data_IF_675830892337
#
_entry.id   IF_675830892337
#
_cell.length_a   1.000
_cell.length_b   1.000
_cell.length_c   1.000
_cell.angle_alpha   90.00
_cell.angle_beta   90.00
_cell.angle_gamma   90.00
#
_symmetry.space_group_name_H-M   'P 1'
#
loop_
_entity.id
_entity.type
_entity.pdbx_description
1 polymer ?
#
# COMPACT_ATOMS: atom_id res chain seq x y z
N UNK A 1 11.46 31.11 -18.42
CA UNK A 1 10.08 30.61 -17.95
C UNK A 1 8.90 29.38 -18.95
N UNK A 2 9.24 30.03 -20.23
CA UNK A 2 8.32 29.03 -21.34
C UNK A 2 9.57 28.10 -21.43
N UNK A 3 10.21 28.54 -22.26
CA UNK A 3 11.58 27.46 -23.05
C UNK A 3 11.44 26.39 -22.13
N UNK A 4 11.79 26.33 -20.49
CA UNK A 4 11.82 25.40 -19.23
C UNK A 4 10.89 24.50 -19.65
N UNK A 5 9.44 24.93 -19.51
CA UNK A 5 7.99 24.50 -20.02
C UNK A 5 7.71 23.22 -21.08
N UNK A 6 8.18 23.60 -21.88
CA UNK A 6 8.69 23.08 -23.37
C UNK A 6 9.62 22.00 -23.37
N UNK A 7 10.65 22.29 -22.97
CA UNK A 7 11.82 20.75 -22.39
C UNK A 7 11.22 20.09 -21.74
N UNK A 8 10.55 20.34 -20.53
CA UNK A 8 10.11 19.61 -19.78
C UNK A 8 8.55 18.68 -20.36
N UNK A 9 8.11 19.46 -21.60
CA UNK A 9 6.93 18.32 -22.20
C UNK A 9 7.52 17.68 -23.57
N UNK A 10 9.08 17.64 -23.75
CA UNK A 10 9.65 17.80 -25.45
C UNK A 10 10.48 16.54 -24.66
N UNK A 11 10.93 16.32 -23.67
CA UNK A 11 12.22 15.17 -23.18
C UNK A 11 11.33 14.08 -23.17
N UNK A 12 12.09 12.94 -23.67
CA UNK A 12 12.00 11.70 -24.40
C UNK A 12 12.91 10.39 -23.42
N UNK A 13 12.35 9.71 -23.14
CA UNK A 13 13.26 8.39 -22.74
C UNK A 13 14.02 7.92 -24.09
N UNK A 14 15.23 6.75 -24.06
CA UNK A 14 15.92 6.39 -24.45
C UNK A 14 15.36 5.75 -25.91
N UNK A 15 13.63 5.22 -24.97
CA UNK A 15 12.83 4.26 -26.31
C UNK A 15 11.86 5.32 -26.93
N UNK A 16 12.19 6.78 -26.95
CA UNK A 16 11.19 7.60 -27.55
C UNK A 16 9.74 8.30 -27.48
N UNK A 17 9.58 7.44 -25.41
CA UNK A 17 8.31 8.12 -25.14
C UNK A 17 8.83 9.25 -24.14
N UNK A 18 7.51 9.73 -24.07
CA UNK A 18 7.27 10.92 -23.01
C UNK A 18 8.23 10.79 -21.66
N UNK A 19 8.91 11.60 -21.43
CA UNK A 19 9.54 10.74 -19.91
C UNK A 19 8.72 11.29 -19.29
N UNK A 20 8.08 12.93 -19.25
CA UNK A 20 7.25 13.57 -18.42
C UNK A 20 5.81 13.40 -18.93
N UNK A 21 4.79 13.19 -18.03
CA UNK A 21 3.17 13.67 -18.58
C UNK A 21 2.38 15.12 -18.63
N UNK A 22 2.01 15.62 -18.77
CA UNK A 22 1.24 16.88 -18.41
C UNK A 22 1.11 17.26 -16.93
N UNK A 23 0.35 16.40 -16.37
CA UNK A 23 0.43 16.20 -14.92
C UNK A 23 1.59 16.79 -14.09
N UNK A 24 2.79 15.78 -14.51
CA UNK A 24 4.10 15.99 -13.70
C UNK A 24 4.41 17.15 -14.33
N UNK A 25 4.62 17.75 -15.21
CA UNK A 25 5.10 19.29 -15.58
C UNK A 25 3.97 19.91 -14.91
N UNK A 26 2.64 20.10 -14.63
CA UNK A 26 2.36 21.10 -13.93
C UNK A 26 2.39 21.51 -13.01
N UNK A 27 2.94 20.12 -12.15
CA UNK A 27 3.54 20.18 -10.76
C UNK A 27 4.75 20.89 -11.14
N UNK A 28 5.88 20.79 -11.22
CA UNK A 28 6.80 21.46 -11.44
C UNK A 28 7.12 22.67 -11.77
N UNK A 29 5.82 23.43 -12.82
CA UNK A 29 5.29 24.61 -13.41
C UNK A 29 5.20 25.28 -12.31
N UNK A 30 4.46 24.69 -11.27
CA UNK A 30 3.76 25.68 -10.15
C UNK A 30 4.88 25.76 -9.00
N UNK A 31 5.11 24.51 -8.54
CA UNK A 31 6.50 24.71 -7.95
C UNK A 31 7.00 25.55 -8.11
N UNK A 32 7.95 25.64 -9.38
CA UNK A 32 8.96 26.88 -10.01
C UNK A 32 8.42 27.91 -9.68
N UNK A 33 7.09 28.35 -10.34
CA UNK A 33 6.31 29.78 -9.83
C UNK A 33 6.60 30.24 -8.58
N UNK A 34 6.33 28.90 -7.30
CA UNK A 34 5.89 29.96 -5.82
C UNK A 34 7.74 29.50 -5.55
N UNK A 35 8.80 28.99 -5.94
CA UNK A 35 9.68 29.68 -5.74
C UNK A 35 10.35 30.70 -6.52
N UNK A 36 10.27 30.94 -7.91
CA UNK A 36 10.56 32.48 -8.20
C UNK A 36 10.04 33.05 -7.63
N UNK A 37 8.59 33.65 -7.11
CA UNK A 37 7.61 34.15 -6.39
C UNK A 37 8.60 34.87 -4.70
N UNK A 38 9.25 33.50 -4.18
CA UNK A 38 10.12 33.46 -3.44
C UNK A 38 11.32 34.24 -3.15
N UNK A 39 12.06 34.45 -4.68
CA UNK A 39 13.29 35.06 -4.97
C UNK A 39 12.88 36.17 -5.24
N UNK A 40 11.75 36.64 -5.45
CA UNK A 40 11.51 38.19 -6.20
C UNK A 40 11.47 38.35 -4.51
N UNK A 41 10.86 38.11 -3.63
CA UNK A 41 10.29 38.98 -2.40
C UNK A 41 11.96 38.54 -1.39
N UNK A 42 12.37 37.70 -1.53
CA UNK A 42 13.55 37.41 -0.80
C UNK A 42 14.85 38.13 -1.56
N UNK A 43 15.16 38.96 -2.75
CA UNK A 43 15.84 40.06 -3.53
C UNK A 43 15.32 41.44 -3.94
N UNK A 44 14.11 41.88 -2.94
CA UNK A 44 13.58 43.24 -3.67
C UNK A 44 13.00 43.52 -5.37
N UNK A 45 13.37 42.50 -5.93
CA UNK A 45 13.11 41.89 -7.59
C UNK A 45 11.49 42.54 -8.11
N UNK A 46 10.92 43.31 -7.96
CA UNK A 46 9.63 43.99 -8.04
C UNK A 46 9.15 43.68 -9.81
N UNK A 47 10.34 43.55 -10.54
CA UNK A 47 9.40 43.46 -11.86
C UNK A 47 10.06 42.12 -12.39
N UNK A 48 10.28 41.13 -11.52
CA UNK A 48 10.95 40.03 -12.08
C UNK A 48 9.62 38.85 -11.73
N UNK A 49 9.18 38.61 -11.48
CA UNK A 49 7.81 37.97 -11.42
C UNK A 49 6.15 38.55 -11.22
N UNK A 50 5.22 38.45 -11.90
CA UNK A 50 4.33 39.37 -11.97
C UNK A 50 2.93 39.83 -12.75
N UNK A 51 1.83 40.01 -12.47
CA UNK A 51 1.14 40.13 -13.55
C UNK A 51 1.05 41.26 -14.69
N UNK A 52 1.65 42.38 -14.26
CA UNK A 52 2.04 43.12 -14.58
C UNK A 52 2.86 43.14 -16.19
N UNK A 53 2.38 43.50 -17.44
CA UNK A 53 3.44 43.50 -18.69
C UNK A 53 4.92 43.66 -18.48
N UNK A 54 5.10 44.54 -17.59
CA UNK A 54 6.28 45.02 -17.52
C UNK A 54 7.53 44.00 -16.88
N UNK A 55 6.58 42.62 -16.46
CA UNK A 55 7.32 41.62 -15.26
C UNK A 55 8.43 40.79 -16.57
N UNK A 56 9.43 40.44 -16.24
CA UNK A 56 10.13 39.44 -17.20
C UNK A 56 9.37 37.96 -16.97
N UNK A 57 9.19 37.54 -16.08
CA UNK A 57 7.72 36.55 -16.17
C UNK A 57 6.76 36.85 -15.91
N UNK A 58 5.59 36.55 -17.02
CA UNK A 58 4.05 37.05 -16.86
C UNK A 58 3.29 35.76 -16.10
N UNK A 59 2.34 36.16 -15.08
CA UNK A 59 2.03 35.08 -14.53
C UNK A 59 0.55 35.37 -14.58
N UNK A 60 -0.76 34.87 -14.48
CA UNK A 60 -1.95 34.53 -14.56
C UNK A 60 -2.64 33.89 -13.40
N UNK A 61 -3.69 34.53 -12.62
CA UNK A 61 -4.24 33.67 -11.64
C UNK A 61 -5.67 33.08 -12.03
N UNK A 62 -5.42 31.99 -11.25
CA UNK A 62 -7.11 31.12 -12.25
C UNK A 62 -7.71 31.10 -10.63
N UNK A 63 -8.76 31.25 -10.56
CA UNK A 63 -9.24 31.30 -9.00
C UNK A 63 -10.45 29.59 -9.54
N UNK A 64 -10.09 28.68 -8.19
CA UNK A 64 -10.81 28.05 -8.45
C UNK A 64 -11.77 27.65 -7.04
N UNK A 65 -13.21 26.55 -7.37
CA UNK A 65 -13.55 26.26 -6.29
C UNK A 65 -14.26 24.93 -5.96
N UNK A 66 -13.57 24.50 -5.03
CA UNK A 66 -13.39 23.02 -4.82
C UNK A 66 -14.45 22.59 -3.66
N UNK A 67 -15.39 21.84 -3.94
CA UNK A 67 -16.17 21.15 -2.91
C UNK A 67 -15.40 19.71 -2.08
N UNK A 68 -15.08 19.80 -1.09
CA UNK A 68 -14.46 18.81 -0.08
C UNK A 68 -15.00 18.30 0.78
N UNK A 69 -15.31 16.46 0.48
CA UNK A 69 -16.18 15.83 1.40
C UNK A 69 -15.90 16.13 2.39
N UNK A 70 -16.64 16.15 3.12
CA UNK A 70 -16.53 16.21 4.69
C UNK A 70 -16.39 17.75 4.84
N UNK A 71 -16.72 18.62 4.25
CA UNK A 71 -16.13 20.36 5.06
C UNK A 71 -17.50 21.16 4.39
N UNK A 72 -18.07 21.26 5.12
CA UNK A 72 -19.55 22.72 4.83
C UNK A 72 -18.88 23.49 4.24
N UNK A 73 -19.15 23.99 3.08
CA UNK A 73 -18.57 25.39 2.33
C UNK A 73 -17.71 24.44 1.20
N UNK A 74 -17.45 25.47 0.76
CA UNK A 74 -16.26 25.16 -0.74
C UNK A 74 -15.07 25.94 -0.35
N UNK A 75 -13.96 25.11 -1.29
CA UNK A 75 -12.70 25.55 -0.75
C UNK A 75 -12.20 26.38 -2.11
N UNK A 76 -12.25 27.83 -1.69
CA UNK A 76 -11.60 28.91 -2.71
C UNK A 76 -10.86 29.46 -2.73
N UNK A 77 -10.11 29.62 -3.44
CA UNK A 77 -8.69 30.22 -3.82
C UNK A 77 -8.35 30.62 -4.98
N UNK A 78 -6.82 31.49 -5.21
CA UNK A 78 -6.18 31.96 -6.58
C UNK A 78 -5.03 30.77 -6.39
N UNK A 79 -5.48 30.40 -7.98
CA UNK A 79 -3.70 29.78 -8.19
C UNK A 79 -3.13 30.40 -9.08
N UNK A 80 -1.90 30.45 -8.59
CA UNK A 80 -0.62 30.98 -9.47
C UNK A 80 -0.29 30.33 -10.81
N UNK A 81 0.06 30.46 -12.39
CA UNK A 81 -0.25 29.81 -12.97
C UNK A 81 0.45 30.84 -14.58
N UNK A 82 1.23 29.62 -15.58
CA UNK A 82 1.92 30.60 -16.22
C UNK A 82 1.36 30.17 -17.96
N UNK A 83 0.67 30.80 -18.54
CA UNK A 83 0.26 30.58 -19.89
C UNK A 83 1.03 29.51 -20.67
N UNK A 84 2.29 28.78 -20.42
CA UNK A 84 3.15 27.97 -21.19
C UNK A 84 2.74 26.30 -20.34
N UNK A 85 1.98 26.23 -19.51
CA UNK A 85 1.57 25.56 -17.98
C UNK A 85 0.90 24.88 -18.86
N UNK A 86 0.90 23.39 -19.36
CA UNK A 86 0.15 22.70 -19.70
C UNK A 86 -1.70 22.10 -19.48
N UNK A 87 -2.54 21.60 -20.54
CA UNK A 87 -3.25 21.46 -19.75
C UNK A 87 -3.62 19.92 -19.11
N UNK A 88 -4.46 19.55 -18.46
CA UNK A 88 -4.21 18.47 -17.49
C UNK A 88 -4.18 16.81 -18.36
N UNK A 89 -3.46 16.35 -18.17
CA UNK A 89 -4.09 14.98 -18.44
C UNK A 89 -5.14 14.23 -17.95
N UNK A 90 -5.54 13.20 -19.03
CA UNK A 90 -6.35 11.54 -17.48
C UNK A 90 -5.58 11.37 -16.81
N UNK A 91 -6.17 11.23 -15.46
CA UNK A 91 -5.73 10.46 -13.98
C UNK A 91 -5.50 9.26 -14.66
N UNK A 92 -4.39 8.66 -15.16
CA UNK A 92 -4.30 7.23 -14.67
C UNK A 92 -4.73 6.75 -13.26
N UNK A 93 -5.48 5.94 -12.78
CA UNK A 93 -6.08 5.22 -12.21
C UNK A 93 -5.06 3.76 -12.24
N UNK A 94 -4.49 3.54 -10.80
CA UNK A 94 -3.51 2.15 -10.51
C UNK A 94 -4.21 1.09 -10.26
N UNK A 95 -4.26 -0.19 -10.85
CA UNK A 95 -5.11 -0.96 -10.24
C UNK A 95 -3.92 -1.49 -9.57
N UNK A 96 -4.68 -2.60 -8.75
CA UNK A 96 -4.18 -3.59 -8.06
C UNK A 96 -2.66 -4.45 -8.22
N UNK A 97 -1.88 -4.86 -7.63
CA UNK A 97 -0.55 -5.88 -7.99
C UNK A 97 -1.75 -6.86 -8.78
N UNK A 98 -1.22 -7.37 -10.08
CA UNK A 98 -1.51 -8.52 -10.90
C UNK A 98 -1.31 -9.94 -10.11
N UNK A 99 -2.34 -10.92 -9.89
CA UNK A 99 -1.99 -12.36 -9.10
C UNK A 99 -0.71 -12.93 -9.97
N UNK A 100 -0.81 -13.00 -11.12
CA UNK A 100 0.61 -13.33 -11.83
C UNK A 100 1.72 -12.55 -11.47
N UNK A 101 1.73 -11.85 -11.17
CA UNK A 101 3.01 -10.47 -10.54
C UNK A 101 3.29 -10.82 -8.96
N UNK A 102 2.26 -10.97 -8.19
CA UNK A 102 2.15 -11.25 -7.03
C UNK A 102 2.64 -12.83 -6.59
N UNK A 103 2.35 -13.69 -7.52
CA UNK A 103 2.87 -15.19 -7.09
C UNK A 103 3.91 -14.97 -7.46
N UNK A 104 4.52 -14.62 -8.87
CA UNK A 104 5.74 -14.85 -9.20
C UNK A 104 7.36 -14.34 -7.66
N UNK A 105 6.30 -13.25 -7.73
CA UNK A 105 7.19 -12.63 -6.43
C UNK A 105 7.27 -13.44 -5.09
N UNK A 106 6.63 -14.33 -5.44
CA UNK A 106 6.46 -14.79 -3.97
C UNK A 106 7.41 -15.98 -4.00
N UNK A 107 7.32 -17.04 -5.03
CA UNK A 107 7.67 -18.20 -5.67
C UNK A 107 9.75 -17.30 -5.50
N UNK A 108 9.71 -16.37 -6.09
CA UNK A 108 11.49 -15.97 -6.11
C UNK A 108 11.83 -16.07 -4.96
N UNK A 109 11.14 -15.28 -3.61
CA UNK A 109 11.21 -14.86 -2.43
C UNK A 109 11.40 -16.60 -1.62
N UNK A 110 10.46 -17.09 -1.71
CA UNK A 110 10.39 -18.64 -1.22
C UNK A 110 11.71 -19.51 -1.88
N UNK A 111 12.63 -19.24 -2.85
CA UNK A 111 13.23 -20.45 -3.54
C UNK A 111 15.14 -19.10 -3.19
N UNK A 112 14.55 -17.72 -2.28
CA UNK A 112 16.03 -17.75 -2.11
C UNK A 112 17.07 -18.38 -0.70
N UNK A 113 18.22 -18.72 -1.77
CA UNK A 113 19.35 -19.08 -1.37
C UNK A 113 19.72 -18.69 0.59
N UNK A 114 19.83 -17.58 0.82
CA UNK A 114 20.06 -17.36 2.41
C UNK A 114 18.46 -17.62 3.30
N UNK A 115 18.83 -18.49 4.24
CA UNK A 115 17.23 -18.81 5.00
C UNK A 115 17.13 -17.84 6.14
N UNK A 116 18.24 -16.87 6.50
CA UNK A 116 17.95 -15.74 7.15
C UNK A 116 16.94 -14.35 6.19
N UNK A 117 17.47 -14.12 5.49
CA UNK A 117 17.05 -13.38 4.16
C UNK A 117 15.53 -13.44 3.55
N UNK A 118 15.13 -14.73 3.21
CA UNK A 118 14.32 -15.54 2.79
C UNK A 118 13.29 -15.57 3.81
N UNK A 119 13.15 -15.37 5.47
CA UNK A 119 12.37 -15.72 6.06
C UNK A 119 12.18 -13.90 6.48
N UNK A 120 12.58 -12.87 6.29
CA UNK A 120 12.66 -12.00 6.57
C UNK A 120 11.66 -11.47 5.11
N UNK A 121 12.74 -11.38 3.96
CA UNK A 121 11.93 -11.42 2.53
C UNK A 121 10.26 -11.45 2.58
N UNK A 122 9.89 -13.33 2.86
CA UNK A 122 8.47 -13.49 2.87
C UNK A 122 7.84 -12.60 4.12
N UNK A 123 8.47 -12.26 5.02
CA UNK A 123 7.48 -11.80 6.44
C UNK A 123 7.51 -10.25 5.77
N UNK A 124 8.05 -9.53 5.14
CA UNK A 124 8.09 -8.20 4.44
C UNK A 124 6.49 -8.80 3.37
N UNK A 125 6.91 -9.66 2.62
CA UNK A 125 6.19 -9.78 1.22
C UNK A 125 4.45 -9.72 2.16
N UNK A 126 4.18 -10.85 2.71
CA UNK A 126 2.94 -11.22 3.92
C UNK A 126 2.57 -10.16 4.66
N UNK A 127 3.49 -9.30 5.31
CA UNK A 127 3.00 -7.74 5.69
C UNK A 127 2.35 -6.90 4.94
N UNK A 128 2.89 -6.52 3.72
CA UNK A 128 2.24 -5.61 2.72
C UNK A 128 1.17 -6.06 2.07
N UNK A 129 0.83 -7.64 1.56
CA UNK A 129 -0.25 -8.18 1.21
C UNK A 129 -1.16 -8.29 2.13
N UNK A 130 -0.90 -8.80 3.64
CA UNK A 130 -2.45 -9.14 4.41
C UNK A 130 -2.77 -7.84 5.12
N UNK A 131 -1.68 -6.87 5.43
CA UNK A 131 -2.20 -5.44 6.04
C UNK A 131 -2.85 -4.28 5.51
N UNK A 132 -2.47 -4.47 3.96
CA UNK A 132 -2.74 -3.26 3.21
C UNK A 132 -2.06 -1.41 3.75
N UNK A 133 -1.34 -1.71 4.59
CA UNK A 133 -0.38 -0.58 4.99
C UNK A 133 0.48 -0.03 4.25
N UNK A 134 0.62 1.41 4.46
CA UNK A 134 1.30 2.24 3.79
C UNK A 134 2.59 1.87 4.28
N UNK A 135 4.08 2.35 3.27
CA UNK A 135 5.04 1.79 4.41
C UNK A 135 5.27 2.44 5.12
N UNK A 136 4.94 3.89 5.16
CA UNK A 136 5.43 4.69 6.13
C UNK A 136 4.71 3.74 7.93
N UNK A 137 3.30 3.05 7.12
CA UNK A 137 2.61 2.44 8.34
C UNK A 137 3.62 0.93 9.02
N UNK A 138 3.84 0.40 7.85
CA UNK A 138 4.91 -1.06 7.88
C UNK A 138 5.93 -0.82 8.26
N UNK A 139 7.19 -0.21 8.22
CA UNK A 139 8.30 0.07 8.60
C UNK A 139 8.30 0.93 10.28
N UNK A 140 7.18 1.68 11.00
CA UNK A 140 7.19 1.78 12.30
C UNK A 140 6.27 0.59 12.93
N UNK A 141 5.57 -0.46 12.47
CA UNK A 141 5.24 -1.63 13.04
C UNK A 141 6.29 -2.10 14.61
N UNK A 142 6.16 -2.30 15.94
CA UNK A 142 6.85 -2.63 16.71
C UNK A 142 7.08 -4.04 17.20
N UNK A 143 7.83 -4.83 17.74
CA UNK A 143 7.12 -5.76 18.41
C UNK A 143 6.52 -6.04 19.25
N UNK A 144 6.31 -5.16 20.15
CA UNK A 144 5.25 -4.82 20.50
C UNK A 144 4.06 -4.93 19.87
N UNK A 145 3.36 -4.01 19.12
CA UNK A 145 2.56 -4.22 18.65
C UNK A 145 2.22 -5.71 17.75
N UNK A 146 3.40 -6.43 17.08
CA UNK A 146 3.55 -8.07 16.88
C UNK A 146 2.60 -9.27 17.97
N UNK A 147 3.07 -9.37 18.78
CA UNK A 147 2.79 -9.59 20.59
C UNK A 147 1.54 -9.60 20.74
N UNK A 148 1.09 -7.99 20.90
CA UNK A 148 -0.16 -8.03 21.29
C UNK A 148 -1.43 -8.47 19.81
N UNK A 149 -0.65 -8.58 18.48
CA UNK A 149 -1.56 -9.21 17.99
C UNK A 149 -1.45 -10.19 17.90
N UNK A 150 -0.61 -11.17 18.41
CA UNK A 150 -0.87 -12.73 18.37
C UNK A 150 -1.62 -12.98 19.82
N UNK A 151 -2.31 -12.17 20.65
CA UNK A 151 -3.08 -12.21 21.87
C UNK A 151 -4.48 -11.81 21.18
N UNK A 152 -4.05 -11.11 21.01
CA UNK A 152 -5.82 -10.24 20.27
C UNK A 152 -6.29 -10.46 18.61
N UNK A 153 -5.79 -11.05 17.90
CA UNK A 153 -5.81 -10.92 16.99
C UNK A 153 -5.74 -10.03 16.08
N UNK A 154 -5.40 -8.27 16.45
CA UNK A 154 -5.51 -7.34 16.10
C UNK A 154 -4.05 -6.29 16.22
N UNK A 155 -3.52 -6.44 14.89
CA UNK A 155 -2.18 -5.64 15.26
C UNK A 155 -2.85 -4.05 14.40
N UNK A 156 -1.94 -3.45 15.92
CA UNK A 156 -1.52 -1.83 15.53
C UNK A 156 -0.60 -1.23 14.72
N UNK A 157 -1.29 -0.24 13.56
CA UNK A 157 -0.58 0.60 13.09
C UNK A 157 -0.28 1.81 13.49
N UNK A 158 0.69 3.08 13.40
CA UNK A 158 0.77 4.14 13.68
C UNK A 158 0.90 4.75 11.97
N UNK A 159 0.21 5.84 12.53
CA UNK A 159 -0.24 6.39 11.07
C UNK A 159 -0.16 8.25 11.24
N UNK A 160 0.66 8.47 9.89
CA UNK A 160 2.00 9.67 9.94
C UNK A 160 0.85 10.94 9.53
N UNK A 161 0.14 10.41 9.43
CA UNK A 161 -1.10 11.58 8.53
C UNK A 161 -1.87 13.20 9.27
N UNK A 162 -1.65 13.28 10.47
CA UNK A 162 -1.98 14.50 11.06
C UNK A 162 -0.59 15.14 12.03
N UNK A 163 -1.09 16.35 11.63
CA UNK A 163 0.46 17.57 12.07
C UNK A 163 0.72 17.31 13.37
N UNK A 164 -0.20 16.90 14.27
CA UNK A 164 -0.58 17.20 15.62
C UNK A 164 -1.10 16.02 16.30
N UNK A 165 -0.83 14.24 15.77
CA UNK A 165 -1.30 13.33 16.49
C UNK A 165 -0.61 12.16 15.98
N UNK A 166 0.31 11.33 16.91
CA UNK A 166 0.20 9.92 16.52
C UNK A 166 -0.84 9.04 16.85
N UNK A 167 -1.70 9.13 15.39
CA UNK A 167 -3.05 8.26 15.33
C UNK A 167 -2.55 6.86 15.11
N UNK A 168 -2.97 5.99 16.07
CA UNK A 168 -2.85 4.78 15.73
C UNK A 168 -4.36 3.89 14.68
N UNK A 169 -4.32 3.09 14.40
CA UNK A 169 -5.58 2.25 13.67
C UNK A 169 -5.30 0.46 13.73
N UNK A 170 -6.04 0.14 14.20
CA UNK A 170 -6.06 -1.68 14.43
C UNK A 170 -6.79 -2.28 13.10
N UNK A 171 -6.39 -3.35 12.80
CA UNK A 171 -6.89 -4.24 11.76
C UNK A 171 -6.79 -5.37 12.39
N UNK A 172 -7.91 -6.05 12.20
CA UNK A 172 -8.14 -7.99 12.54
C UNK A 172 -6.92 -8.59 10.90
N UNK A 173 -5.67 -9.43 11.90
CA UNK A 173 -5.25 -9.82 11.35
C UNK A 173 -5.28 -11.69 11.31
N UNK A 174 -4.88 -12.37 10.21
CA UNK A 174 -5.04 -14.03 10.37
C UNK A 174 -3.51 -14.72 11.46
N UNK A 175 -4.15 -15.39 12.28
CA UNK A 175 -2.92 -16.25 13.08
C UNK A 175 -1.75 -16.50 12.29
N UNK A 176 -2.22 -17.31 10.74
CA UNK A 176 -1.37 -17.65 9.95
C UNK A 176 -0.44 -16.52 9.50
N UNK A 177 -0.61 -15.44 8.98
CA UNK A 177 -0.01 -14.45 9.03
C UNK A 177 1.19 -14.30 10.10
N UNK A 178 0.76 -13.98 11.52
CA UNK A 178 1.43 -13.70 12.05
C UNK A 178 2.39 -15.21 12.51
N UNK A 179 2.33 -15.98 12.10
CA UNK A 179 2.75 -17.31 12.30
C UNK A 179 4.16 -17.31 11.02
N UNK A 180 4.01 -16.63 9.75
CA UNK A 180 5.01 -16.69 8.63
C UNK A 180 6.10 -15.60 9.66
N UNK A 181 5.43 -14.68 10.50
CA UNK A 181 6.06 -13.15 10.92
C UNK A 181 7.23 -13.97 11.75
N UNK A 182 6.68 -14.85 13.04
CA UNK A 182 6.97 -15.90 14.09
C UNK A 182 8.53 -16.23 13.48
N UNK A 183 8.70 -17.07 12.18
CA UNK A 183 9.88 -17.37 11.46
C UNK A 183 11.14 -16.43 11.25
N UNK A 184 10.41 -15.10 11.05
CA UNK A 184 11.71 -14.14 10.80
C UNK A 184 11.60 -13.61 11.96
N UNK A 185 11.14 -13.52 13.28
CA UNK A 185 11.12 -12.60 14.77
C UNK A 185 12.53 -14.08 15.31
N UNK A 186 12.68 -15.13 15.11
CA UNK A 186 13.71 -15.40 15.42
C UNK A 186 15.45 -14.94 14.47
N UNK A 187 14.72 -14.95 13.41
CA UNK A 187 16.33 -14.21 12.48
C UNK A 187 16.70 -12.72 13.37
N UNK A 188 15.45 -12.04 13.20
CA UNK A 188 15.60 -10.62 13.93
C UNK A 188 16.25 -10.72 15.11
N UNK A 189 15.82 -11.59 16.17
CA UNK A 189 16.68 -11.83 17.91
C UNK A 189 18.15 -11.90 17.57
N UNK A 190 18.59 -13.03 16.75
CA UNK A 190 19.84 -13.87 16.24
C UNK A 190 20.74 -12.39 15.92
N UNK A 191 19.86 -11.44 14.72
CA UNK A 191 20.95 -10.59 14.41
C UNK A 191 20.99 -9.49 15.22
N UNK A 192 20.09 -8.72 15.97
CA UNK A 192 20.00 -8.06 17.10
C UNK A 192 20.89 -8.42 17.87
N UNK A 193 21.24 -9.47 18.52
CA UNK A 193 21.98 -10.02 19.67
C UNK A 193 23.52 -9.86 18.88
N UNK A 194 23.62 -10.33 17.64
CA UNK A 194 25.02 -10.55 16.99
C UNK A 194 25.39 -8.70 16.62
N UNK A 195 24.64 -8.13 16.25
CA UNK A 195 25.05 -6.63 15.93
C UNK A 195 24.84 -5.63 17.16
N UNK A 196 24.13 -5.93 18.97
CA UNK A 196 24.53 -5.63 19.89
C UNK A 196 23.49 -4.05 19.66
N UNK A 197 22.21 -4.12 18.74
CA UNK A 197 21.51 -3.03 19.07
C UNK A 197 20.11 -3.19 19.92
N UNK A 198 20.00 -2.39 20.04
CA UNK A 198 18.35 -2.22 20.81
C UNK A 198 17.54 -1.38 20.23
N UNK A 199 15.91 -1.97 20.02
CA UNK A 199 15.04 -0.94 19.85
C UNK A 199 13.79 -2.10 19.49
N UNK A 200 12.43 -1.54 19.34
CA UNK A 200 11.11 -2.26 19.51
C UNK A 200 10.79 -2.71 17.86
N UNK A 201 11.17 -2.10 17.03
CA UNK A 201 10.35 -1.93 15.24
C UNK A 201 10.66 -3.14 15.18
N UNK A 202 10.31 -4.06 14.57
CA UNK A 202 9.87 -5.30 13.94
C UNK A 202 10.08 -5.92 12.49
N UNK A 203 10.73 -4.91 11.49
CA UNK A 203 11.57 -4.97 10.26
C UNK A 203 12.87 -4.31 10.25
N UNK A 204 14.26 -5.16 10.34
CA UNK A 204 15.21 -4.45 10.52
C UNK A 204 16.06 -5.49 9.37
N UNK A 205 17.40 -4.19 8.87
CA UNK A 205 18.29 -4.77 8.32
C UNK A 205 19.01 -6.19 8.86
N UNK A 206 18.95 -6.97 8.20
CA UNK A 206 19.89 -7.99 8.80
C UNK A 206 21.48 -7.92 8.79
N UNK A 207 21.96 -6.99 8.26
CA UNK A 207 23.18 -6.79 8.03
C UNK A 207 23.71 -5.81 9.34
N UNK A 208 22.91 -4.58 9.28
CA UNK A 208 22.84 -3.43 10.25
C UNK A 208 22.52 -4.05 11.90
N UNK A 209 21.28 -4.34 11.43
CA UNK A 209 20.63 -4.64 12.95
C UNK A 209 19.42 -3.40 13.04
N UNK A 210 19.37 -2.41 12.52
CA UNK A 210 18.87 -1.05 13.08
C UNK A 210 17.60 -1.51 11.78
N UNK A 211 16.67 -0.54 12.37
CA UNK A 211 15.32 -0.43 11.86
C UNK A 211 14.84 -0.26 10.06
N UNK A 212 14.55 -0.66 9.43
CA UNK A 212 14.11 -0.42 8.20
C UNK A 212 13.50 0.88 7.97
N UNK A 213 13.90 1.52 6.79
CA UNK A 213 13.34 2.94 6.70
C UNK A 213 11.97 2.57 5.51
N UNK A 214 11.13 3.70 5.61
CA UNK A 214 10.20 3.64 4.32
C UNK A 214 11.03 3.39 2.41
N UNK A 215 12.55 3.85 2.79
CA UNK A 215 13.29 3.56 1.55
C UNK A 215 13.60 2.12 1.42
N UNK A 216 13.81 1.72 2.19
CA UNK A 216 14.39 -0.09 2.52
C UNK A 216 12.99 -1.22 1.81
N UNK A 217 12.05 -1.06 1.96
CA UNK A 217 10.49 -1.63 1.19
C UNK A 217 10.78 -1.52 0.15
N UNK A 218 10.51 -0.10 -0.61
CA UNK A 218 11.16 0.27 -1.88
C UNK A 218 12.15 -0.53 -2.63
N UNK A 219 13.12 -0.22 -2.46
CA UNK A 219 14.75 -0.88 -2.68
C UNK A 219 14.52 -2.00 -2.57
N UNK A 220 13.63 -3.50 -1.68
CA UNK A 220 13.42 -4.90 -1.63
C UNK A 220 12.88 -5.42 -2.87
N UNK A 221 11.39 -4.35 -3.07
CA UNK A 221 10.51 -4.58 -3.92
C UNK A 221 11.14 -4.44 -5.37
N UNK A 222 11.96 -3.19 -5.26
CA UNK A 222 12.65 -3.33 -7.02
C UNK A 222 13.76 -3.95 -7.13
N UNK A 223 14.26 -4.68 -6.31
CA UNK A 223 15.39 -5.50 -6.25
C UNK A 223 14.37 -6.69 -6.95
N UNK A 224 13.62 -7.56 -6.10
CA UNK A 224 12.78 -8.77 -6.22
C UNK A 224 11.91 -8.32 -8.32
N UNK A 225 11.53 -7.16 -8.41
CA UNK A 225 11.05 -6.86 -9.65
C UNK A 225 12.62 -7.02 -10.80
N UNK A 226 13.65 -6.30 -10.43
CA UNK A 226 14.63 -6.26 -11.65
C UNK A 226 15.31 -7.76 -11.55
N UNK A 227 15.24 -8.72 -11.04
CA UNK A 227 15.68 -10.46 -10.94
C UNK A 227 14.90 -11.24 -11.53
N UNK A 228 13.72 -10.60 -11.41
CA UNK A 228 12.36 -11.01 -12.17
C UNK A 228 12.22 -10.50 -13.44
N UNK A 229 12.74 -9.59 -14.25
CA UNK A 229 12.26 -8.75 -15.40
C UNK A 229 10.96 -8.39 -15.35
N UNK A 230 10.27 -8.27 -14.25
CA UNK A 230 8.84 -7.75 -14.14
C UNK A 230 8.37 -6.31 -15.05
N UNK A 231 8.08 -6.07 -16.52
CA UNK A 231 8.31 -4.63 -17.00
C UNK A 231 6.69 -4.37 -16.47
N UNK A 232 6.69 -3.16 -16.15
CA UNK A 232 5.57 -2.85 -15.62
C UNK A 232 5.68 -1.83 -13.78
N UNK A 233 4.43 -1.40 -13.76
CA UNK A 233 4.33 -1.02 -12.22
C UNK A 233 4.42 -2.36 -11.12
N UNK A 234 5.45 -2.07 -10.48
CA UNK A 234 5.40 -2.96 -8.88
C UNK A 234 6.25 -2.13 -7.33
N UNK A 235 5.05 -1.84 -7.14
CA UNK A 235 4.87 -0.39 -5.85
C UNK A 235 4.47 -1.25 -4.31
N UNK A 236 4.91 -0.76 -3.38
CA UNK A 236 4.02 -1.45 -2.81
C UNK A 236 2.39 -0.86 -2.07
N UNK A 237 2.35 0.16 -2.71
CA UNK A 237 1.30 0.50 -3.05
C UNK A 237 0.47 -0.13 -3.81
N UNK A 238 1.09 -0.96 -4.96
CA UNK A 238 -0.27 -2.09 -5.75
C UNK A 238 -0.69 -3.08 -4.70
N UNK A 239 -0.23 -3.36 -3.85
CA UNK A 239 -0.18 -4.34 -2.62
C UNK A 239 -1.35 -4.31 -1.93
N UNK A 240 -1.50 -2.78 -1.32
CA UNK A 240 -2.51 -1.95 -0.57
C UNK A 240 -3.60 -1.72 -1.77
N UNK A 241 -3.52 -1.39 -2.80
CA UNK A 241 -4.53 -1.36 -3.58
C UNK A 241 -5.53 -2.64 -3.74
N UNK A 242 -4.58 -3.86 -4.08
CA UNK A 242 -5.21 -5.23 -4.42
C UNK A 242 -6.19 -5.79 -2.53
N UNK A 243 -5.13 -5.26 -1.51
CA UNK A 243 -5.77 -5.51 -0.18
C UNK A 243 -7.53 -4.92 -0.39
N UNK A 244 -7.44 -3.25 -0.22
CA UNK A 244 -8.46 -2.67 -0.53
C UNK A 244 -9.39 -3.44 -1.25
N UNK A 245 -9.06 -3.51 -2.49
CA UNK A 245 -10.29 -3.92 -3.19
C UNK A 245 -10.48 -5.48 -2.85
N UNK A 246 -9.96 -6.17 -2.16
CA UNK A 246 -10.17 -8.07 -1.69
C UNK A 246 -10.78 -7.28 -0.43
N UNK A 247 -10.57 -6.67 0.44
CA UNK A 247 -11.34 -6.37 1.43
C UNK A 247 -12.52 -6.27 1.58
N UNK A 248 -12.73 -5.15 0.14
CA UNK A 248 -14.25 -4.85 -0.23
C UNK A 248 -15.05 -5.67 -1.27
N UNK A 249 -14.00 -7.14 -1.61
CA UNK A 249 -14.87 -8.14 -1.96
C UNK A 249 -15.15 -8.56 -0.98
N UNK A 250 -14.85 -8.99 -0.06
CA UNK A 250 -15.00 -9.84 1.47
C UNK A 250 -16.23 -8.71 2.01
N UNK A 251 -16.73 -8.07 1.86
CA UNK A 251 -17.35 -6.95 2.29
C UNK A 251 -18.97 -7.13 1.56
N UNK A 252 -18.26 -6.88 0.27
CA UNK A 252 -20.08 -7.28 -0.45
C UNK A 252 -20.11 -8.91 -0.14
N UNK A 253 -19.72 -9.79 -0.74
CA UNK A 253 -19.83 -11.13 -0.55
C UNK A 253 -20.42 -11.47 0.85
N UNK A 254 -20.40 -10.95 1.99
CA UNK A 254 -20.54 -10.94 3.36
C UNK A 254 -21.89 -10.48 3.36
N UNK A 255 -22.34 -9.40 2.75
CA UNK A 255 -24.00 -8.60 2.57
C UNK A 255 -24.62 -9.42 1.43
N UNK A 256 -25.55 -10.30 2.46
CA UNK A 256 -26.31 -10.99 1.39
C UNK A 256 -27.42 -9.94 0.50
N UNK A 257 -27.57 -8.52 0.68
CA UNK A 257 -28.53 -7.98 0.13
C UNK A 257 -28.17 -7.31 -1.28
N UNK A 258 -26.85 -7.28 -1.84
CA UNK A 258 -26.08 -6.93 -2.61
C UNK A 258 -26.07 -7.55 -3.81
N UNK A 259 -26.72 -7.47 -4.62
CA UNK A 259 -26.72 -8.26 -6.29
C UNK A 259 -25.94 -8.00 -7.38
N UNK A 260 -26.26 -6.46 -7.51
CA UNK A 260 -25.20 -5.94 -8.65
C UNK A 260 -25.10 -3.95 -8.21
N UNK A 261 -24.01 -3.25 -8.55
CA UNK A 261 -23.19 -2.46 -8.28
C UNK A 261 -24.26 -1.35 -8.28
N UNK A 262 -25.49 -1.05 -9.00
CA UNK A 262 -26.49 -0.58 -8.92
C UNK A 262 -27.26 -0.15 -7.68
N UNK A 263 -27.63 -1.69 -7.70
CA UNK A 263 -28.19 -2.44 -6.41
C UNK A 263 -27.33 -1.97 -4.69
N UNK A 264 -25.65 -1.73 -4.88
CA UNK A 264 -24.98 -1.38 -4.06
C UNK A 264 -24.81 -0.09 -3.86
N UNK A 265 -24.84 0.70 -4.92
CA UNK A 265 -25.16 1.86 -4.89
C UNK A 265 -26.31 2.67 -4.57
N UNK A 266 -27.19 2.13 -4.83
CA UNK A 266 -28.69 1.96 -4.15
C UNK A 266 -29.09 1.58 -2.63
N UNK A 267 -28.73 0.77 -2.11
CA UNK A 267 -28.21 0.11 -0.60
C UNK A 267 -27.25 0.96 0.44
N UNK A 268 -26.63 2.17 -0.84
CA UNK A 268 -26.03 2.92 -0.04
C UNK A 268 -26.04 3.72 1.14
N UNK A 269 -27.35 3.70 1.70
CA UNK A 269 -28.02 4.03 2.78
C UNK A 269 -27.53 3.52 4.36
N UNK A 270 -27.21 2.04 4.13
CA UNK A 270 -27.10 1.42 5.57
C UNK A 270 -25.33 1.29 4.62
N UNK A 271 -24.37 1.97 4.40
CA UNK A 271 -23.20 1.89 3.71
C UNK A 271 -22.35 3.23 4.41
N UNK A 272 -22.81 4.27 5.19
CA UNK A 272 -22.11 4.78 6.05
C UNK A 272 -20.81 3.48 6.86
N UNK A 273 -21.59 2.59 7.72
CA UNK A 273 -21.19 1.96 8.49
C UNK A 273 -19.85 1.28 7.40
N UNK A 274 -20.31 0.66 6.25
CA UNK A 274 -19.00 -0.02 5.76
C UNK A 274 -17.85 0.70 5.20
N UNK A 275 -18.23 1.75 4.52
CA UNK A 275 -17.37 2.77 4.59
C UNK A 275 -16.30 3.58 5.60
N UNK A 276 -16.63 3.36 6.72
CA UNK A 276 -16.36 3.53 8.05
C UNK A 276 -15.67 3.18 8.24
N UNK A 277 -15.82 1.35 8.07
CA UNK A 277 -15.37 0.46 8.76
C UNK A 277 -14.40 0.16 7.50
N UNK A 278 -13.80 -0.04 6.18
CA UNK A 278 -13.13 0.03 5.54
C UNK A 278 -11.97 1.27 5.38
N UNK A 279 -12.69 2.23 5.68
CA UNK A 279 -12.42 3.66 6.12
C UNK A 279 -10.87 3.62 7.38
N UNK A 280 -11.77 3.14 8.03
CA UNK A 280 -10.65 2.65 9.85
C UNK A 280 -9.76 1.58 9.35
N UNK A 281 -10.10 0.31 8.78
CA UNK A 281 -8.72 -0.59 8.51
C UNK A 281 -8.39 0.12 7.18
N UNK A 282 -7.98 0.90 6.72
CA UNK A 282 -7.61 1.48 5.81
C UNK A 282 -6.86 2.86 5.64
N UNK A 283 -6.97 3.40 6.65
CA UNK A 283 -6.29 4.75 6.91
C UNK A 283 -6.95 5.60 5.90
N UNK A 284 -7.91 5.65 4.80
CA UNK A 284 -8.76 6.81 4.51
C UNK A 284 -9.40 8.05 5.05
N UNK A 285 -8.68 9.12 4.24
CA UNK A 285 -9.16 10.37 5.14
C UNK A 285 -10.70 10.78 4.50
N UNK A 286 -11.11 10.20 3.10
CA UNK A 286 -12.11 11.05 2.31
C UNK A 286 -13.12 9.46 1.59
N UNK A 287 -14.05 9.28 2.22
CA UNK A 287 -14.61 8.29 1.82
C UNK A 287 -14.82 7.65 -0.06
N UNK A 288 -14.60 9.06 -0.87
CA UNK A 288 -14.83 9.13 -2.23
C UNK A 288 -13.91 8.71 -2.59
N UNK A 289 -12.48 8.35 -2.01
CA UNK A 289 -11.13 8.11 -2.06
C UNK A 289 -11.31 6.07 -2.58
N UNK A 290 -12.07 5.75 -1.63
CA UNK A 290 -12.77 4.17 -1.80
C UNK A 290 -13.59 4.07 -2.96
N UNK A 291 -13.96 4.98 -3.96
CA UNK A 291 -14.47 4.59 -4.83
C UNK A 291 -14.35 4.20 -6.05
N UNK A 292 -13.20 4.56 -6.50
CA UNK A 292 -12.39 4.00 -7.26
C UNK A 292 -11.88 1.97 -7.10
N UNK A 293 -12.51 1.53 -6.55
CA UNK A 293 -11.99 0.40 -5.78
C UNK A 293 -13.50 -0.15 -5.93
N UNK A 294 -14.71 0.49 -5.61
CA UNK A 294 -16.02 -0.32 -6.03
C UNK A 294 -15.81 -1.00 -6.83
N UNK A 295 -15.51 -0.03 -7.91
CA UNK A 295 -15.58 0.18 -9.81
C UNK A 295 -15.03 -1.56 -9.74
N UNK A 296 -13.77 -1.69 -9.40
CA UNK A 296 -12.84 -2.55 -9.59
C UNK A 296 -13.64 -4.16 -9.38
N UNK A 297 -14.06 -3.77 -8.10
CA UNK A 297 -14.38 -5.04 -6.84
C UNK A 297 -16.19 -5.86 -7.60
N UNK A 298 -16.62 -4.97 -8.02
CA UNK A 298 -17.85 -5.40 -9.00
C UNK A 298 -17.43 -5.89 -10.21
N UNK A 299 -16.83 -5.38 -10.85
CA UNK A 299 -16.09 -6.12 -12.23
C UNK A 299 -15.59 -7.51 -12.06
N UNK A 300 -15.18 -7.75 -10.84
CA UNK A 300 -14.11 -8.96 -10.27
C UNK A 300 -15.47 -9.94 -10.52
N UNK A 301 -16.28 -9.38 -9.26
CA UNK A 301 -17.56 -10.24 -8.40
C UNK A 301 -18.60 -10.60 -9.58
N UNK A 302 -18.87 -10.33 -10.97
CA UNK A 302 -20.08 -10.02 -12.24
C UNK A 302 -19.37 -11.81 -12.57
N UNK A 303 -18.30 -12.33 -12.18
CA UNK A 303 -18.19 -13.57 -12.68
C UNK A 303 -17.93 -14.83 -11.43
N UNK A 304 -18.58 -14.12 -10.16
CA UNK A 304 -19.04 -15.38 -9.10
C UNK A 304 -20.21 -15.45 -8.77
N UNK A 305 -21.13 -16.18 -9.38
CA UNK A 305 -22.23 -16.26 -8.96
C UNK A 305 -22.86 -17.17 -7.64
N UNK A 306 -22.07 -18.43 -7.48
CA UNK A 306 -22.40 -18.99 -5.91
C UNK A 306 -20.70 -18.86 -4.76
N UNK A 307 -20.73 -17.69 -4.39
CA UNK A 307 -20.11 -18.65 -2.88
C UNK A 307 -20.47 -17.44 -1.31
N UNK A 308 -21.03 -18.13 -1.10
CA UNK A 308 -21.08 -17.50 0.56
C UNK A 308 -20.19 -18.73 1.48
N UNK A 309 -19.81 -17.76 2.66
CA UNK A 309 -19.18 -18.70 3.87
C UNK A 309 -17.90 -19.08 3.36
N UNK A 310 -17.31 -18.53 2.19
CA UNK A 310 -15.36 -19.13 2.17
C UNK A 310 -14.84 -18.09 2.21
N UNK A 311 -15.09 -16.61 1.88
CA UNK A 311 -14.77 -15.46 1.45
C UNK A 311 -13.70 -14.75 2.37
N UNK A 312 -14.17 -14.44 3.88
CA UNK A 312 -13.44 -14.14 5.08
C UNK A 312 -12.47 -15.21 5.25
N UNK A 313 -12.15 -17.07 4.71
CA UNK A 313 -11.41 -17.24 5.24
C UNK A 313 -10.30 -17.63 4.00
N UNK A 314 -10.99 -16.64 2.89
CA UNK A 314 -9.77 -16.56 1.95
C UNK A 314 -8.06 -16.49 1.97
N UNK A 315 -8.19 -15.46 2.31
CA UNK A 315 -6.44 -14.95 2.76
C UNK A 315 -5.99 -16.17 4.04
N UNK A 316 -6.92 -16.49 4.77
CA UNK A 316 -6.29 -17.61 5.63
C UNK A 316 -6.12 -18.89 5.06
N UNK A 317 -6.96 -19.53 4.13
CA UNK A 317 -6.60 -20.45 3.39
C UNK A 317 -5.74 -20.24 2.14
N UNK A 318 -5.70 -19.09 1.44
CA UNK A 318 -4.70 -18.87 0.72
C UNK A 318 -3.30 -18.49 1.25
N UNK A 319 -3.52 -17.88 2.78
CA UNK A 319 -1.81 -18.51 3.78
C UNK A 319 -1.30 -20.08 3.90
N UNK A 320 -2.56 -20.37 3.75
CA UNK A 320 -1.78 -21.71 4.62
C UNK A 320 -1.84 -22.65 3.44
N UNK A 321 -2.48 -22.79 2.65
CA UNK A 321 -1.52 -23.41 1.02
C UNK A 321 -0.46 -23.02 0.77
N UNK A 322 0.08 -21.73 0.93
CA UNK A 322 1.66 -21.28 0.67
C UNK A 322 2.27 -22.02 1.79
N UNK A 323 2.00 -21.73 3.07
CA UNK A 323 2.92 -22.98 4.09
C UNK A 323 2.85 -24.13 4.13
N UNK A 324 2.40 -24.81 3.34
CA UNK A 324 1.57 -26.32 2.92
C UNK A 324 2.87 -26.36 1.72
N UNK A 325 2.79 -25.84 0.46
CA UNK A 325 3.93 -25.51 -0.49
C UNK A 325 5.40 -25.32 -0.27
N UNK A 326 5.34 -24.22 0.75
CA UNK A 326 6.96 -24.04 1.46
C UNK A 326 7.38 -25.07 1.89
N UNK A 327 6.36 -26.16 2.85
CA UNK A 327 6.67 -26.97 3.79
C UNK A 327 6.98 -28.30 2.95
N UNK A 328 6.22 -28.71 1.67
CA UNK A 328 6.62 -29.55 1.00
C UNK A 328 7.70 -29.10 0.31
N UNK A 329 8.17 -27.91 -0.45
CA UNK A 329 9.52 -27.46 -1.13
C UNK A 329 10.58 -28.00 0.10
N UNK A 330 10.80 -27.67 0.90
CA UNK A 330 11.46 -27.71 2.43
C UNK A 330 11.84 -29.15 2.83
N UNK A 331 10.69 -30.26 2.67
CA UNK A 331 11.16 -31.71 2.91
C UNK A 331 11.63 -32.33 1.71
N UNK A 332 11.35 -31.39 0.31
CA UNK A 332 12.15 -32.29 -1.29
C UNK A 332 13.69 -32.08 -1.08
N UNK A 333 13.82 -30.50 -0.65
CA UNK A 333 15.19 -29.94 -0.87
C UNK A 333 15.70 -30.43 0.70
N UNK A 334 15.52 -31.25 1.60
CA UNK A 334 16.26 -31.93 2.79
C UNK A 334 16.90 -30.94 3.65
N UNK A 335 15.78 -29.41 3.50
CA UNK A 335 15.94 -28.81 4.59
C UNK A 335 15.37 -28.92 5.60
N UNK A 336 14.43 -29.57 5.69
CA UNK A 336 13.12 -29.91 6.55
C UNK A 336 13.51 -31.37 7.18
N UNK A 337 13.10 -32.13 8.02
CA UNK A 337 13.01 -33.62 8.14
C UNK A 337 11.05 -33.90 8.55
N UNK A 338 10.54 -35.11 7.71
CA UNK A 338 9.50 -35.19 7.90
C UNK A 338 8.90 -35.10 9.26
N UNK A 339 9.46 -35.50 10.38
CA UNK A 339 8.90 -35.08 11.77
C UNK A 339 9.34 -33.70 12.03
N UNK A 340 10.23 -33.26 11.69
CA UNK A 340 9.64 -31.54 12.36
C UNK A 340 8.80 -31.16 11.22
N UNK A 341 8.30 -31.47 10.08
CA UNK A 341 7.15 -30.81 8.72
C UNK A 341 6.14 -31.24 9.90
N UNK A 342 6.07 -32.42 10.24
CA UNK A 342 4.59 -32.80 10.82
C UNK A 342 3.84 -31.85 12.03
N UNK A 343 5.41 -31.64 12.83
CA UNK A 343 4.99 -30.77 13.92
C UNK A 343 4.48 -29.58 13.45
N UNK A 344 5.13 -28.76 12.34
CA UNK A 344 4.81 -27.42 11.79
C UNK A 344 3.58 -27.70 11.61
N UNK A 345 3.08 -28.56 10.64
CA UNK A 345 1.76 -29.49 10.27
C UNK A 345 0.48 -28.79 10.72
N UNK A 346 1.25 -29.16 12.25
CA UNK A 346 0.29 -29.15 13.75
C UNK A 346 -0.32 -28.25 14.04
N UNK A 347 0.82 -27.68 13.72
CA UNK A 347 0.77 -25.91 14.28
C UNK A 347 -0.01 -25.14 13.46
N UNK A 348 0.22 -24.99 12.14
CA UNK A 348 -0.57 -24.19 11.09
C UNK A 348 -1.75 -24.89 11.31
N UNK A 349 -2.05 -25.92 11.56
CA UNK A 349 -3.34 -26.32 11.63
C UNK A 349 -4.32 -25.43 12.68
N UNK A 350 -3.35 -26.02 13.81
CA UNK A 350 -4.12 -24.64 14.62
C UNK A 350 -4.07 -23.68 14.59
N UNK A 351 -3.28 -22.88 13.95
CA UNK A 351 -4.04 -21.57 13.69
C UNK A 351 -4.50 -20.96 12.77
N UNK A 352 -4.94 -21.77 11.50
CA UNK A 352 -5.96 -22.18 10.86
C UNK A 352 -7.66 -22.34 11.32
N UNK A 353 -7.27 -23.30 12.39
CA UNK A 353 -8.79 -23.46 13.09
C UNK A 353 -8.79 -22.02 14.08
N UNK A 354 -7.72 -21.24 14.65
CA UNK A 354 -8.10 -20.19 15.33
C UNK A 354 -8.84 -19.13 14.35
N UNK A 355 -8.07 -18.93 13.09
CA UNK A 355 -8.81 -17.95 12.03
C UNK A 355 -10.30 -18.61 11.83
N UNK A 356 -10.67 -19.97 11.70
CA UNK A 356 -11.96 -20.27 11.74
C UNK A 356 -12.99 -20.12 12.55
N UNK A 357 -12.10 -19.94 13.61
CA UNK A 357 -13.59 -19.88 15.09
C UNK A 357 -13.37 -18.71 15.33
N UNK A 358 -12.88 -17.73 14.95
CA UNK A 358 -12.77 -16.06 14.77
C UNK A 358 -13.75 -15.89 14.04
N UNK A 359 -13.97 -16.29 12.79
CA UNK A 359 -14.95 -15.84 12.08
C UNK A 359 -16.52 -16.36 12.32
N UNK A 360 -16.44 -17.29 12.81
CA UNK A 360 -17.81 -18.09 13.52
C UNK A 360 -18.32 -16.99 14.97
N UNK A 361 -17.46 -16.69 15.70
CA UNK A 361 -18.01 -15.52 16.45
C UNK A 361 -18.29 -14.12 16.05
N UNK A 362 -17.61 -13.49 14.81
CA UNK A 362 -18.27 -12.83 14.25
C UNK A 362 -19.52 -12.34 13.45
N UNK A 363 -19.91 -13.83 12.95
CA UNK A 363 -21.08 -13.69 12.37
C UNK A 363 -22.26 -13.53 13.37
#
# INVERSE_FOLDING_TARGET
>A
FTLFIQSLQAERTPLGELKRRNNSVIKIAHTCLDFLQFVQDFHDLSAFIGKDKGNSIQILEKHYKRKQEGRKGFIEGTKITHSAVPTKDEIKKRHPVSDDDALRVWEFIKTQKNKDKRRRDMALYAAMEQLGGRVSELHLIKMTDYEDARRTGMLTLTTLKRKDDNTTRKIPVPHLLLSMIADYVKVRKKAMRKKKVQHDYLFISLTTGHPLSAGSWITYMNAWKKELGIEGELHPHLWRHAFITDKLKELILASKEVNDKDDFRKHLLHTQTFKMQLQQWTGHTMLSSLDTYIDLAFADINGYTEVYNAVSLRSSVELAKRQFELLEDQIASKELTPTVALCEIKRLLGDFQSDIDNCIVSS
#
